data_IF_624774089890
#
_entry.id   IF_624774089890
#
_cell.length_a   1.000
_cell.length_b   1.000
_cell.length_c   1.000
_cell.angle_alpha   90.00
_cell.angle_beta   90.00
_cell.angle_gamma   90.00
#
_symmetry.space_group_name_H-M   'P 1'
#
loop_
_entity.id
_entity.type
_entity.pdbx_description
1 polymer ?
#
# COMPACT_ATOMS: atom_id res chain seq x y z
N UNK A 1 51.41 38.65 -23.19
CA UNK A 1 49.96 38.09 -23.50
C UNK A 1 49.60 37.00 -22.67
N UNK A 2 48.17 36.94 -22.04
CA UNK A 2 48.03 35.82 -21.15
C UNK A 2 46.41 35.56 -21.54
N UNK A 3 45.92 34.47 -22.07
CA UNK A 3 45.22 33.65 -22.31
C UNK A 3 43.95 33.43 -21.22
N UNK A 4 42.44 33.98 -21.97
CA UNK A 4 41.13 33.75 -20.73
C UNK A 4 41.11 32.57 -20.86
N UNK A 5 41.70 31.11 -20.42
CA UNK A 5 41.21 29.87 -19.57
C UNK A 5 41.08 29.40 -18.65
N UNK A 6 40.44 30.33 -17.72
CA UNK A 6 40.13 29.76 -16.44
C UNK A 6 38.47 30.33 -15.83
N UNK A 7 37.92 30.72 -16.23
CA UNK A 7 36.17 31.15 -16.00
C UNK A 7 35.11 29.77 -16.21
N UNK A 8 34.86 28.72 -17.08
CA UNK A 8 34.51 28.16 -17.79
C UNK A 8 33.97 26.67 -16.80
N UNK A 9 35.47 26.20 -15.68
CA UNK A 9 35.49 24.76 -15.25
C UNK A 9 34.46 25.21 -13.73
N UNK A 10 33.72 26.05 -13.26
CA UNK A 10 32.72 25.97 -11.84
C UNK A 10 31.25 25.76 -12.40
N UNK A 11 31.52 27.09 -13.69
CA UNK A 11 29.43 26.36 -13.85
C UNK A 11 28.64 25.21 -14.13
N UNK A 12 30.22 24.53 -14.66
CA UNK A 12 29.62 23.09 -14.77
C UNK A 12 29.60 22.16 -13.28
N UNK A 13 29.98 22.39 -12.83
CA UNK A 13 29.61 21.02 -11.80
C UNK A 13 28.48 21.68 -10.73
N UNK A 14 27.46 22.67 -10.75
CA UNK A 14 26.16 22.93 -10.13
C UNK A 14 25.17 22.35 -10.79
N UNK A 15 25.62 22.28 -12.38
CA UNK A 15 24.46 22.06 -13.38
C UNK A 15 24.20 20.06 -13.06
N UNK A 16 25.16 19.18 -12.66
CA UNK A 16 25.55 18.08 -13.25
C UNK A 16 24.85 17.22 -11.33
N UNK A 17 24.86 18.36 -10.19
CA UNK A 17 24.31 17.86 -8.97
C UNK A 17 23.10 17.59 -8.69
N UNK A 18 22.07 18.42 -9.71
CA UNK A 18 20.79 18.75 -9.87
C UNK A 18 20.05 17.69 -10.84
N UNK A 19 20.85 17.32 -11.76
CA UNK A 19 20.45 15.99 -12.35
C UNK A 19 20.72 14.94 -11.48
N UNK A 20 21.70 14.63 -11.22
CA UNK A 20 21.62 12.75 -10.16
C UNK A 20 20.75 13.27 -9.33
N UNK A 21 20.19 14.10 -8.40
CA UNK A 21 19.45 14.23 -7.58
C UNK A 21 17.61 13.73 -7.64
N UNK A 22 17.35 13.46 -9.24
CA UNK A 22 16.23 12.94 -9.44
C UNK A 22 16.33 11.40 -9.82
N UNK A 23 17.38 10.60 -9.62
CA UNK A 23 16.98 9.57 -10.31
C UNK A 23 17.20 8.24 -8.81
N UNK A 24 17.11 8.83 -8.12
CA UNK A 24 17.50 8.23 -6.37
C UNK A 24 16.07 8.55 -5.58
N UNK A 25 14.71 9.30 -6.40
CA UNK A 25 13.80 8.78 -5.40
C UNK A 25 12.92 8.22 -6.29
N UNK A 26 11.97 7.43 -5.76
CA UNK A 26 10.45 7.02 -6.21
C UNK A 26 9.67 8.47 -6.52
N UNK A 27 9.68 8.40 -7.78
CA UNK A 27 8.67 9.58 -7.98
C UNK A 27 7.57 9.40 -6.94
N UNK A 28 7.07 10.51 -5.87
CA UNK A 28 6.02 10.06 -5.60
C UNK A 28 4.53 10.15 -6.85
N UNK A 29 4.12 8.70 -6.24
CA UNK A 29 3.17 8.39 -6.55
C UNK A 29 1.88 9.27 -6.77
N UNK A 30 1.26 9.83 -7.95
CA UNK A 30 0.20 10.42 -7.96
C UNK A 30 -0.93 10.02 -7.00
N UNK A 31 -2.39 10.94 -6.22
CA UNK A 31 -2.83 10.58 -5.60
C UNK A 31 -3.56 9.40 -6.36
N UNK A 32 -3.49 9.23 -7.51
CA UNK A 32 -4.37 8.13 -9.00
C UNK A 32 -4.09 7.18 -8.81
N UNK A 33 -2.57 7.48 -8.98
CA UNK A 33 -1.27 6.08 -9.26
C UNK A 33 -1.60 5.40 -7.67
N UNK A 34 -1.63 5.73 -6.63
CA UNK A 34 -1.51 5.41 -5.16
C UNK A 34 -3.20 4.50 -5.17
N UNK A 35 -3.94 4.85 -5.39
CA UNK A 35 -5.06 4.51 -5.63
C UNK A 35 -5.35 3.25 -6.68
N UNK A 36 -4.89 3.52 -7.82
CA UNK A 36 -5.20 2.89 -9.60
C UNK A 36 -4.27 1.55 -9.27
N UNK A 37 -2.80 1.39 -8.81
CA UNK A 37 -2.14 0.71 -8.67
C UNK A 37 -1.17 0.73 -7.41
N UNK A 38 -1.66 0.38 -6.49
CA UNK A 38 -0.99 0.47 -5.13
C UNK A 38 0.08 -0.18 -4.87
N UNK A 39 0.21 -1.41 -5.62
CA UNK A 39 1.50 -2.41 -5.79
C UNK A 39 2.33 -2.67 -6.84
N UNK A 40 2.04 -1.69 -7.63
CA UNK A 40 2.87 -1.96 -9.56
C UNK A 40 4.02 -1.80 -9.13
N UNK A 41 4.66 -0.72 -8.13
CA UNK A 41 6.28 -0.82 -8.03
C UNK A 41 6.50 -1.45 -6.93
N UNK A 42 6.27 -2.47 -6.00
CA UNK A 42 6.72 -2.96 -4.75
C UNK A 42 6.16 -4.38 -5.24
N UNK A 43 7.43 -5.40 -4.99
CA UNK A 43 8.15 -6.09 -4.90
C UNK A 43 7.45 -7.61 -3.98
N UNK A 44 6.00 -7.76 -4.10
CA UNK A 44 5.60 -8.60 -3.03
C UNK A 44 5.97 -10.19 -3.31
N UNK A 45 6.78 -10.75 -2.59
CA UNK A 45 7.26 -12.38 -2.94
C UNK A 45 6.15 -12.80 -2.13
N UNK A 46 5.04 -13.17 -2.91
CA UNK A 46 4.43 -14.38 -2.71
C UNK A 46 4.75 -15.62 -2.55
N UNK A 47 5.80 -16.06 -3.19
CA UNK A 47 6.57 -17.24 -2.28
C UNK A 47 6.96 -17.72 -0.85
N UNK A 48 6.89 -16.36 -0.51
CA UNK A 48 7.45 -16.63 1.27
C UNK A 48 6.64 -16.26 1.79
N UNK A 49 4.96 -16.21 1.46
CA UNK A 49 3.85 -16.21 2.51
C UNK A 49 3.63 -17.47 2.56
N UNK A 50 3.32 -17.71 3.47
CA UNK A 50 2.77 -19.08 4.65
C UNK A 50 1.86 -18.67 4.99
N UNK A 51 0.64 -19.19 4.94
CA UNK A 51 -1.19 -19.21 5.53
C UNK A 51 -0.97 -19.91 7.20
N UNK A 52 -0.36 -21.37 6.65
CA UNK A 52 -0.03 -22.07 8.14
C UNK A 52 0.65 -21.44 8.65
N UNK A 53 1.81 -20.75 8.60
CA UNK A 53 2.86 -20.34 9.42
C UNK A 53 2.06 -19.40 10.16
N UNK A 54 1.08 -18.79 9.85
CA UNK A 54 0.10 -17.24 10.69
C UNK A 54 -0.66 -17.73 11.41
N UNK A 55 -1.29 -18.86 11.18
CA UNK A 55 -2.44 -19.53 11.59
C UNK A 55 -1.46 -20.08 12.88
N UNK A 56 -0.08 -20.79 12.92
CA UNK A 56 0.52 -21.51 14.01
C UNK A 56 1.40 -20.42 14.64
N UNK A 57 1.88 -19.81 14.24
CA UNK A 57 2.80 -18.82 15.14
C UNK A 57 2.21 -17.64 15.20
N UNK A 58 0.88 -17.17 14.76
CA UNK A 58 0.05 -16.00 15.07
C UNK A 58 0.70 -15.06 13.82
N UNK A 59 -0.19 -13.62 13.84
CA UNK A 59 -0.04 -12.58 12.73
C UNK A 59 0.95 -11.67 12.86
N UNK A 60 2.26 -11.09 12.14
CA UNK A 60 2.99 -10.58 12.36
C UNK A 60 3.16 -9.26 11.46
N UNK A 61 2.57 -8.63 12.11
CA UNK A 61 2.30 -6.87 11.18
C UNK A 61 4.04 -6.47 10.70
N UNK A 62 5.02 -6.84 10.91
CA UNK A 62 6.08 -6.23 10.40
C UNK A 62 6.08 -7.02 8.86
N UNK A 63 5.72 -8.21 8.59
CA UNK A 63 5.31 -8.22 7.10
C UNK A 63 4.62 -8.14 6.28
N UNK A 64 3.79 -7.07 6.67
CA UNK A 64 2.85 -6.44 6.43
C UNK A 64 2.81 -4.84 6.09
N UNK A 65 4.39 -3.93 6.73
CA UNK A 65 4.75 -3.11 6.36
C UNK A 65 4.32 -2.42 5.16
N UNK A 66 4.63 -3.09 3.91
CA UNK A 66 4.67 -2.49 2.39
C UNK A 66 2.98 -2.03 2.69
N UNK A 67 2.12 -2.68 2.61
CA UNK A 67 0.42 -2.70 2.83
C UNK A 67 -0.02 -1.71 3.90
N UNK A 68 0.52 -1.46 4.89
CA UNK A 68 0.21 -0.55 5.81
C UNK A 68 0.96 0.92 6.02
N UNK A 69 1.93 0.97 4.93
CA UNK A 69 2.36 2.46 4.49
C UNK A 69 1.30 2.55 3.22
N UNK A 70 1.02 2.07 2.03
CA UNK A 70 -0.23 2.03 1.51
C UNK A 70 -0.88 2.64 1.76
N UNK A 71 -1.83 1.67 2.50
CA UNK A 71 -3.30 2.19 3.62
C UNK A 71 -2.51 3.61 4.53
N UNK A 72 -2.40 3.81 4.96
CA UNK A 72 -1.54 5.20 5.84
C UNK A 72 -1.66 6.03 4.68
N UNK A 73 -1.08 6.22 3.45
CA UNK A 73 -0.93 6.88 2.48
C UNK A 73 -2.32 7.47 2.28
N UNK A 74 -3.14 5.95 1.65
CA UNK A 74 -4.63 6.24 1.20
C UNK A 74 -5.52 6.91 1.92
N UNK A 75 -5.40 6.48 3.25
CA UNK A 75 -6.09 6.81 4.71
C UNK A 75 -6.08 8.54 4.35
N UNK A 76 -5.35 9.42 4.50
CA UNK A 76 -4.44 10.84 4.54
C UNK A 76 -5.68 10.91 2.95
N UNK A 77 -6.17 10.37 1.98
CA UNK A 77 -6.97 11.07 1.34
C UNK A 77 -8.24 10.96 1.04
N UNK A 78 -8.82 9.68 1.63
CA UNK A 78 -9.97 9.09 1.89
C UNK A 78 -9.97 7.59 2.41
N UNK A 79 -11.30 7.60 3.34
CA UNK A 79 -11.26 5.77 3.90
C UNK A 79 -11.61 4.92 2.89
N UNK A 80 -12.12 5.83 1.70
CA UNK A 80 -12.42 4.88 0.22
C UNK A 80 -11.12 4.38 -0.46
N UNK A 81 -10.40 5.43 -0.04
CA UNK A 81 -9.21 5.09 -0.97
C UNK A 81 -8.48 4.58 -0.34
N UNK A 82 -8.37 4.30 1.60
CA UNK A 82 -7.50 3.36 2.09
C UNK A 82 -8.10 1.96 2.07
N UNK A 83 -9.41 1.99 2.03
CA UNK A 83 -10.52 0.16 1.48
C UNK A 83 -10.03 -0.15 0.28
N UNK A 84 -9.89 0.53 -0.91
CA UNK A 84 -9.35 0.33 -1.97
C UNK A 84 -8.02 -0.30 -2.41
N UNK A 85 -7.26 0.30 -1.32
CA UNK A 85 -6.27 -0.07 -1.30
C UNK A 85 -5.84 -1.36 -0.96
N UNK A 86 -6.23 -1.59 0.19
CA UNK A 86 -6.70 -2.78 1.09
C UNK A 86 -6.97 -3.96 0.38
N UNK A 87 -8.16 -3.69 -0.62
CA UNK A 87 -8.83 -4.72 -1.58
C UNK A 87 -7.87 -5.13 -2.47
N UNK A 88 -7.00 -4.59 -3.02
CA UNK A 88 -6.05 -4.61 -4.06
C UNK A 88 -4.74 -5.28 -3.77
N UNK A 89 -4.60 -5.61 -2.12
CA UNK A 89 -3.27 -6.43 -1.85
C UNK A 89 -3.29 -7.60 -2.38
N UNK A 90 -1.94 -8.20 -3.00
CA UNK A 90 -1.79 -9.37 -3.93
C UNK A 90 -2.01 -10.74 -3.06
N UNK A 91 -1.88 -10.62 -1.65
CA UNK A 91 -2.04 -11.73 -0.36
C UNK A 91 -3.29 -12.13 -0.55
N UNK A 92 -4.34 -11.21 -0.45
CA UNK A 92 -5.91 -11.38 -0.24
C UNK A 92 -6.57 -12.27 -1.32
N UNK A 93 -6.18 -12.04 -2.42
CA UNK A 93 -6.09 -13.06 -3.67
C UNK A 93 -5.70 -14.26 -3.20
N UNK A 94 -5.06 -14.00 -3.08
CA UNK A 94 -3.90 -15.63 -2.69
C UNK A 94 -4.69 -16.26 -1.69
N UNK A 95 -4.84 -15.85 -0.50
CA UNK A 95 -5.91 -16.48 1.21
C UNK A 95 -7.35 -16.65 0.32
N UNK A 96 -8.25 -15.27 -0.36
CA UNK A 96 -9.16 -16.15 -0.55
C UNK A 96 -9.32 -17.44 -1.55
N UNK A 97 -8.21 -17.19 -2.51
CA UNK A 97 -8.03 -18.62 -3.44
C UNK A 97 -7.98 -19.87 -2.74
N UNK A 98 -7.02 -19.84 -2.08
CA UNK A 98 -6.61 -21.04 -1.45
C UNK A 98 -7.09 -21.32 -0.07
N UNK A 99 -7.48 -20.71 0.50
CA UNK A 99 -8.12 -21.22 1.76
C UNK A 99 -9.79 -20.85 1.95
N UNK A 100 -10.41 -21.32 3.23
CA UNK A 100 -12.18 -21.39 3.03
C UNK A 100 -12.26 -20.13 3.63
N UNK A 101 -13.56 -19.52 3.09
CA UNK A 101 -14.43 -18.62 3.39
C UNK A 101 -13.92 -18.16 4.95
N UNK A 102 -14.32 -18.93 5.88
CA UNK A 102 -14.17 -18.14 7.01
C UNK A 102 -12.54 -17.66 7.46
N UNK A 103 -11.92 -18.83 7.12
CA UNK A 103 -10.63 -18.34 7.36
C UNK A 103 -9.71 -17.30 6.37
N UNK A 104 -10.23 -17.04 5.19
CA UNK A 104 -9.79 -16.20 4.25
C UNK A 104 -10.53 -14.55 5.52
N UNK A 105 -11.87 -14.72 5.53
CA UNK A 105 -12.33 -13.42 6.38
C UNK A 105 -11.52 -13.12 7.87
N UNK A 106 -11.18 -14.24 8.34
CA UNK A 106 -10.29 -14.13 9.71
C UNK A 106 -8.98 -13.26 9.72
N UNK A 107 -8.46 -13.69 8.44
CA UNK A 107 -7.54 -13.07 7.87
C UNK A 107 -7.47 -11.76 7.36
N UNK A 108 -8.36 -11.50 7.02
CA UNK A 108 -8.81 -9.73 6.29
C UNK A 108 -8.88 -8.97 7.90
N UNK A 109 -10.09 -9.58 8.44
CA UNK A 109 -10.03 -8.80 9.95
C UNK A 109 -8.84 -8.95 10.83
N UNK A 110 -8.36 -9.48 10.80
CA UNK A 110 -6.83 -9.20 11.35
C UNK A 110 -5.69 -8.62 11.10
N UNK A 111 -5.66 -8.60 9.42
CA UNK A 111 -5.12 -7.27 9.29
C UNK A 111 -5.17 -5.83 9.06
N UNK A 112 -6.82 -5.43 9.29
CA UNK A 112 -7.40 -4.70 9.62
C UNK A 112 -7.13 -4.15 10.92
N UNK A 113 -7.46 -5.16 12.13
CA UNK A 113 -7.13 -4.50 13.38
C UNK A 113 -5.77 -4.62 13.75
N UNK A 114 -5.44 -5.66 13.13
CA UNK A 114 -3.19 -5.23 12.80
C UNK A 114 -2.32 -3.65 12.80
N UNK A 115 -3.26 -2.84 11.35
CA UNK A 115 -3.15 -1.92 10.67
C UNK A 115 -3.87 -0.64 11.98
N UNK A 116 -4.67 -1.01 12.51
CA UNK A 116 -5.20 0.29 13.43
C UNK A 116 -4.42 0.27 14.57
N UNK A 117 -4.02 -1.42 15.06
CA UNK A 117 -3.09 -0.99 16.25
C UNK A 117 -1.37 -0.95 16.01
N UNK A 118 -0.60 -1.08 14.83
CA UNK A 118 0.63 -0.32 14.30
C UNK A 118 0.31 0.68 14.16
N UNK A 119 -0.46 1.92 13.33
CA UNK A 119 -0.41 2.85 12.67
C UNK A 119 -1.12 3.90 13.56
N UNK A 120 -2.43 3.43 14.17
CA UNK A 120 -2.89 4.27 15.26
C UNK A 120 -2.64 4.15 16.91
N UNK A 121 -2.16 2.91 16.82
CA UNK A 121 -1.60 2.38 18.49
C UNK A 121 -3.29 2.61 19.34
N UNK A 122 -4.43 2.08 18.66
CA UNK A 122 -5.57 1.53 18.91
C UNK A 122 -5.09 -0.14 19.65
N UNK A 123 -6.11 -0.34 20.50
CA UNK A 123 -6.20 -1.96 21.07
C UNK A 123 -6.80 -2.27 20.43
N UNK A 124 -7.09 -3.64 20.33
CA UNK A 124 -7.51 -4.75 19.53
C UNK A 124 -9.38 -4.39 19.57
N UNK A 125 -9.49 -4.17 20.56
CA UNK A 125 -11.02 -3.60 20.75
C UNK A 125 -11.56 -2.36 20.39
N UNK A 126 -11.03 -1.95 20.41
CA UNK A 126 -11.47 -0.29 19.32
C UNK A 126 -10.91 -0.36 18.20
N UNK A 127 -10.20 -1.18 17.56
CA UNK A 127 -9.82 -1.01 16.23
C UNK A 127 -10.29 -2.44 15.61
N UNK A 128 -10.86 -3.01 16.17
CA UNK A 128 -12.69 -3.76 16.12
C UNK A 128 -13.06 -3.17 15.75
N UNK A 129 -13.89 -2.28 17.10
CA UNK A 129 -14.79 -1.28 16.97
C UNK A 129 -15.17 -0.36 15.58
N UNK A 130 -13.78 -0.24 15.34
CA UNK A 130 -13.64 0.96 14.02
C UNK A 130 -13.90 -0.04 12.57
N UNK A 131 -13.59 -1.40 12.44
CA UNK A 131 -14.26 -1.61 11.50
C UNK A 131 -15.69 -1.98 11.07
N UNK A 132 -16.31 -2.48 12.78
CA UNK A 132 -17.56 -2.84 12.48
C UNK A 132 -18.39 -1.01 12.28
N UNK A 133 -17.55 -0.25 12.10
CA UNK A 133 -18.51 1.13 11.95
C UNK A 133 -19.56 1.13 10.77
N UNK A 134 -20.50 2.10 10.30
CA UNK A 134 -21.21 2.16 10.01
C UNK A 134 -19.98 3.15 8.35
N UNK A 135 -19.75 3.41 8.67
CA UNK A 135 -18.73 4.40 7.93
C UNK A 135 -17.77 3.56 7.19
N UNK A 136 -16.78 2.98 7.98
CA UNK A 136 -15.96 1.57 7.30
C UNK A 136 -16.86 1.08 6.31
N UNK A 137 -17.88 -0.14 6.73
CA UNK A 137 -18.32 -0.90 6.47
C UNK A 137 -18.94 0.21 4.57
N UNK A 138 -19.54 1.44 5.12
CA UNK A 138 -19.65 1.99 3.60
C UNK A 138 -18.64 2.26 2.83
N UNK A 139 -17.59 2.71 3.10
CA UNK A 139 -16.36 2.87 2.01
C UNK A 139 -15.67 1.72 1.81
N UNK A 140 -16.12 0.10 2.83
CA UNK A 140 -15.17 -0.57 2.17
C UNK A 140 -16.15 -2.00 0.98
N UNK A 141 -17.54 -1.32 1.04
CA UNK A 141 -18.59 -1.61 -0.12
C UNK A 141 -18.63 -0.65 -0.85
N UNK A 142 -17.96 0.56 -1.03
CA UNK A 142 -18.23 1.75 -2.13
C UNK A 142 -16.85 0.96 -2.79
N UNK A 143 -15.94 0.88 -1.92
CA UNK A 143 -14.26 0.53 -2.82
C UNK A 143 -14.11 -0.94 -3.33
N UNK A 144 -15.08 -1.76 -2.81
CA UNK A 144 -15.24 -3.11 -3.56
C UNK A 144 -16.00 -3.00 -4.98
N UNK A 145 -16.58 -2.17 -5.20
CA UNK A 145 -18.01 -2.00 -6.02
C UNK A 145 -16.83 -1.13 -6.96
N UNK A 146 -16.49 -0.40 -6.70
CA UNK A 146 -15.29 0.39 -7.78
C UNK A 146 -14.58 -0.48 -8.15
N UNK A 147 -13.55 -1.10 -7.56
CA UNK A 147 -12.90 -2.39 -8.07
C UNK A 147 -13.77 -3.45 -9.10
N UNK A 148 -14.54 -3.67 -9.14
CA UNK A 148 -15.27 -4.56 -9.48
C UNK A 148 -15.50 -4.16 -11.00
N UNK A 149 -16.21 -2.51 -10.68
CA UNK A 149 -16.43 -2.19 -11.82
C UNK A 149 -15.13 -1.55 -12.61
N UNK A 150 -14.10 -1.32 -12.10
CA UNK A 150 -12.82 -0.83 -13.45
C UNK A 150 -12.23 -2.77 -13.86
N UNK A 151 -12.44 -3.45 -13.37
CA UNK A 151 -11.99 -4.95 -13.38
C UNK A 151 -12.71 -5.10 -14.78
N UNK A 152 -13.84 -5.42 -14.93
CA UNK A 152 -14.94 -5.41 -16.05
C UNK A 152 -15.23 -4.43 -17.38
N UNK A 153 -14.48 -3.22 -16.93
CA UNK A 153 -13.84 -2.68 -18.25
C UNK A 153 -12.40 -2.68 -18.18
N UNK A 154 -11.62 -3.24 -17.97
CA UNK A 154 -10.27 -3.80 -18.10
C UNK A 154 -10.22 -5.01 -19.19
N UNK A 155 -11.45 -5.91 -19.15
CA UNK A 155 -11.90 -7.07 -19.85
C UNK A 155 -12.18 -6.98 -21.12
N UNK A 156 -12.69 -5.79 -21.10
CA UNK A 156 -13.35 -5.46 -22.99
C UNK A 156 -12.16 -4.41 -23.56
#
# INVERSE_FOLDING_TARGET
>A
MATPKKQHKHAQRAKTKAKQNRIGKPAKASASALIDSPFDDVKIDLSTFDFQDIKDNGFEPADFDDLFQAMKAAEAISLQALCSVFLQYPVLELVISEEEEEDATDFLMGLLIAFRMSEHGDDEDSALAWVETPAFQTAYVEASRLLAERSARSTH
#
